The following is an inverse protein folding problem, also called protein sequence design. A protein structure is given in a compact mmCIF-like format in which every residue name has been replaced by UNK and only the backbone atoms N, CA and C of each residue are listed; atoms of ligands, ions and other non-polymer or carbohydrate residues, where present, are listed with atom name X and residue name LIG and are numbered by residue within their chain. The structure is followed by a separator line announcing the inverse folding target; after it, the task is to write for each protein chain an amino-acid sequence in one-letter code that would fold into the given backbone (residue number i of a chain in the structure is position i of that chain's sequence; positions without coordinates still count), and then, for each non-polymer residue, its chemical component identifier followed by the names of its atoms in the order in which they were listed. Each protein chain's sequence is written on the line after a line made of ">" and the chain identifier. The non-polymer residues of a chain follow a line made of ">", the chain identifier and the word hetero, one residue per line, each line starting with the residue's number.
data_IF_533012736698
#
_entry.id   IF_533012736698
#
_cell.length_a   1.000
_cell.length_b   1.000
_cell.length_c   1.000
_cell.angle_alpha   90.00
_cell.angle_beta   90.00
_cell.angle_gamma   90.00
#
_symmetry.space_group_name_H-M   'P 1'
#
loop_
_entity.id
_entity.type
_entity.pdbx_description
1 polymer ?
#
# COMPACT_ATOMS: atom_id res chain seq x y z
N UNK A 1 51.70 3.98 17.64
CA UNK A 1 51.18 5.27 18.18
C UNK A 1 49.68 5.34 18.53
N UNK A 2 49.88 5.21 20.11
CA UNK A 2 48.78 4.58 20.82
C UNK A 2 47.62 5.58 20.47
N UNK A 3 46.27 4.88 20.33
CA UNK A 3 44.62 5.51 20.43
C UNK A 3 44.00 5.58 21.52
N UNK A 4 43.91 6.83 22.33
CA UNK A 4 43.16 6.36 23.42
C UNK A 4 42.45 7.68 23.38
N UNK A 5 41.09 8.01 23.38
CA UNK A 5 39.91 8.64 24.77
C UNK A 5 38.76 8.25 23.73
N UNK A 6 37.89 7.67 24.62
CA UNK A 6 36.41 7.94 24.61
C UNK A 6 35.60 8.61 25.35
N UNK A 7 34.86 9.72 25.01
CA UNK A 7 34.08 10.76 25.51
C UNK A 7 32.67 9.71 26.14
N UNK A 8 32.48 9.57 27.24
CA UNK A 8 31.12 9.43 27.82
C UNK A 8 30.34 10.50 27.91
N UNK A 9 29.36 10.44 26.93
CA UNK A 9 27.90 11.31 27.11
C UNK A 9 26.66 10.65 27.70
N UNK A 10 26.79 10.96 29.16
CA UNK A 10 25.40 10.45 29.93
C UNK A 10 24.21 11.13 29.63
N UNK A 11 23.07 10.65 29.74
CA UNK A 11 21.80 11.70 30.09
C UNK A 11 20.89 11.56 30.87
N UNK A 12 20.95 12.48 31.22
CA UNK A 12 20.06 11.79 32.69
C UNK A 12 18.45 12.16 32.62
N UNK A 13 17.91 11.03 32.70
CA UNK A 13 16.49 11.17 32.40
C UNK A 13 15.48 11.56 33.62
N UNK A 14 14.88 12.87 33.71
CA UNK A 14 14.21 13.42 34.82
C UNK A 14 12.56 13.10 34.68
N UNK A 15 11.80 12.17 35.43
CA UNK A 15 10.48 11.94 35.66
C UNK A 15 9.74 13.00 35.90
N UNK A 16 8.54 12.62 34.90
CA UNK A 16 7.31 13.63 35.30
C UNK A 16 6.22 12.57 35.74
N UNK A 17 5.34 13.22 36.40
CA UNK A 17 4.61 12.60 37.10
C UNK A 17 3.12 12.06 36.56
N UNK A 18 2.53 11.22 37.31
CA UNK A 18 1.06 10.79 36.71
C UNK A 18 0.02 11.22 37.17
N UNK A 19 -0.83 12.15 37.13
CA UNK A 19 -1.91 12.57 37.63
C UNK A 19 -2.87 11.95 37.13
N UNK A 20 -3.95 11.01 38.29
CA UNK A 20 -4.80 10.81 37.64
C UNK A 20 -6.02 11.53 38.52
N UNK A 21 -7.58 11.08 37.50
CA UNK A 21 -8.28 12.37 38.12
C UNK A 21 -9.96 11.05 37.67
N UNK A 22 -10.34 10.89 38.61
CA UNK A 22 -11.35 10.12 38.73
C UNK A 22 -12.72 10.90 38.70
N UNK A 23 -13.84 10.95 37.92
CA UNK A 23 -14.88 11.46 38.32
C UNK A 23 -16.02 10.80 37.41
N UNK A 24 -16.73 9.75 38.21
CA UNK A 24 -18.36 9.53 38.76
C UNK A 24 -19.35 9.82 37.75
N UNK A 25 -20.16 8.87 37.70
CA UNK A 25 -21.36 8.36 36.87
C UNK A 25 -22.61 9.36 37.26
N UNK A 26 -23.39 9.37 36.60
CA UNK A 26 -24.47 9.55 36.59
C UNK A 26 -25.92 9.27 35.80
N UNK A 27 -26.39 8.93 36.64
CA UNK A 27 -27.55 7.79 35.79
C UNK A 27 -28.62 8.56 35.77
N UNK A 28 -30.05 8.52 34.49
CA UNK A 28 -31.24 8.67 34.50
C UNK A 28 -31.91 9.20 33.25
N UNK A 29 -32.53 8.70 32.35
CA UNK A 29 -34.01 8.49 32.89
C UNK A 29 -34.83 8.25 31.82
N UNK A 30 -35.53 7.16 31.44
CA UNK A 30 -36.61 7.00 30.69
C UNK A 30 -37.73 7.62 30.58
N UNK A 31 -38.50 8.12 29.55
CA UNK A 31 -39.60 9.00 29.43
C UNK A 31 -39.86 8.16 27.62
N UNK A 32 -40.94 6.85 28.01
CA UNK A 32 -41.61 7.24 26.39
C UNK A 32 -43.64 7.84 27.06
N UNK A 33 -43.37 8.34 25.65
CA UNK A 33 -45.39 8.89 26.06
C UNK A 33 -45.86 8.66 24.75
N UNK A 34 -46.89 7.49 24.71
CA UNK A 34 -47.85 7.25 24.20
C UNK A 34 -49.07 8.36 24.01
N UNK A 35 -49.45 8.95 22.88
CA UNK A 35 -51.13 9.45 23.13
C UNK A 35 -51.47 9.02 22.00
N UNK A 36 -52.92 8.61 22.04
CA UNK A 36 -53.53 8.24 20.70
C UNK A 36 -54.63 8.97 20.41
N UNK A 37 -54.90 8.83 18.62
CA UNK A 37 -56.42 9.57 18.40
C UNK A 37 -57.21 10.30 18.82
N UNK A 38 -57.96 11.04 18.17
CA UNK A 38 -59.27 11.42 18.48
C UNK A 38 -59.44 12.19 16.81
N UNK A 39 -60.47 11.31 16.34
CA UNK A 39 -61.12 12.00 15.12
C UNK A 39 -61.97 12.98 15.18
N UNK A 40 -62.68 14.18 14.20
CA UNK A 40 -63.81 14.49 14.09
C UNK A 40 -63.55 15.05 12.21
N UNK A 41 -64.97 14.43 11.88
CA UNK A 41 -65.69 14.91 10.77
C UNK A 41 -65.78 16.49 10.55
N UNK A 42 -65.61 17.19 9.87
CA UNK A 42 -66.61 18.47 8.83
C UNK A 42 -65.89 18.97 7.43
N UNK A 43 -67.13 17.92 6.52
CA UNK A 43 -66.81 18.17 5.44
C UNK A 43 -67.32 19.97 5.16
N UNK A 44 -66.53 20.73 4.22
CA UNK A 44 -66.46 21.11 3.39
C UNK A 44 -65.21 21.59 2.32
N UNK A 45 -66.23 21.78 0.88
CA UNK A 45 -65.76 21.82 -0.04
C UNK A 45 -64.98 22.98 -0.77
N UNK A 46 -63.85 22.70 -1.11
CA UNK A 46 -63.25 23.90 -1.36
C UNK A 46 -62.71 23.14 -2.74
N UNK A 47 -62.92 23.84 -3.71
CA UNK A 47 -62.82 23.73 -5.11
C UNK A 47 -61.07 23.47 -5.68
N UNK A 48 -60.43 22.17 -6.11
CA UNK A 48 -59.79 21.43 -6.28
C UNK A 48 -58.61 22.91 -7.60
N UNK A 49 -57.91 23.65 -7.23
CA UNK A 49 -56.54 24.36 -8.19
C UNK A 49 -55.83 23.79 -8.46
N UNK A 50 -55.81 22.92 -9.52
CA UNK A 50 -54.49 21.97 -9.77
C UNK A 50 -53.03 23.01 -9.74
N UNK A 51 -52.25 23.02 -8.58
CA UNK A 51 -50.95 23.25 -8.87
C UNK A 51 -50.30 22.48 -9.70
N UNK A 52 -50.24 22.70 -11.21
CA UNK A 52 -49.07 21.93 -11.80
C UNK A 52 -47.82 21.77 -10.55
N UNK A 53 -47.31 21.12 -10.52
CA UNK A 53 -46.45 20.19 -10.08
C UNK A 53 -45.02 20.57 -10.77
N UNK A 54 -44.64 21.95 -11.46
CA UNK A 54 -43.45 21.71 -11.85
C UNK A 54 -42.30 20.88 -11.35
N UNK A 55 -42.11 20.08 -11.83
CA UNK A 55 -40.70 18.83 -11.97
C UNK A 55 -39.81 19.60 -12.03
N UNK A 56 -39.11 19.95 -11.20
CA UNK A 56 -37.27 21.01 -10.88
C UNK A 56 -36.60 19.42 -11.33
N UNK A 57 -36.11 19.40 -12.34
CA UNK A 57 -34.96 18.88 -12.83
C UNK A 57 -34.00 19.49 -12.62
N UNK A 58 -33.43 18.92 -11.17
CA UNK A 58 -32.15 19.25 -10.69
C UNK A 58 -31.39 18.71 -11.83
N UNK A 59 -31.27 19.53 -12.74
CA UNK A 59 -29.45 19.51 -13.29
C UNK A 59 -28.38 18.74 -12.21
N UNK A 60 -27.91 17.34 -12.79
CA UNK A 60 -26.60 16.91 -12.29
C UNK A 60 -25.61 17.62 -12.81
N UNK A 61 -25.27 18.04 -11.52
CA UNK A 61 -24.00 18.88 -11.79
C UNK A 61 -23.05 17.97 -12.85
N UNK A 62 -22.40 18.84 -14.00
CA UNK A 62 -21.76 17.68 -14.47
C UNK A 62 -20.50 17.36 -13.84
N UNK A 63 -19.91 16.17 -13.70
CA UNK A 63 -18.78 15.86 -13.35
C UNK A 63 -17.61 16.52 -13.71
N UNK A 64 -16.53 17.23 -13.16
CA UNK A 64 -15.77 18.22 -13.52
C UNK A 64 -14.50 16.79 -13.81
N UNK A 65 -13.81 16.95 -15.08
CA UNK A 65 -12.81 16.45 -15.70
C UNK A 65 -12.11 16.57 -15.18
N UNK A 66 -10.75 15.91 -14.53
CA UNK A 66 -9.55 15.82 -13.98
C UNK A 66 -8.23 16.14 -15.22
N UNK A 67 -7.56 16.27 -15.45
CA UNK A 67 -6.41 15.68 -16.37
C UNK A 67 -4.89 15.53 -14.96
N UNK A 68 -4.78 13.99 -15.15
CA UNK A 68 -3.90 13.22 -14.08
C UNK A 68 -2.92 12.93 -14.72
N UNK A 69 -1.82 12.97 -14.34
CA UNK A 69 -0.55 13.33 -14.39
C UNK A 69 0.16 12.27 -13.74
N UNK A 70 0.86 10.74 -14.57
CA UNK A 70 1.18 9.97 -13.75
C UNK A 70 2.64 9.92 -14.18
N UNK A 71 3.80 10.17 -13.17
CA UNK A 71 5.31 10.27 -13.26
C UNK A 71 5.68 8.92 -12.37
N UNK A 72 6.47 7.33 -13.41
CA UNK A 72 7.22 6.72 -12.35
C UNK A 72 8.10 6.48 -12.84
N UNK A 73 9.04 5.71 -12.22
CA UNK A 73 10.40 5.13 -11.90
C UNK A 73 10.61 3.79 -13.83
N UNK A 74 9.72 2.89 -13.42
CA UNK A 74 9.56 1.92 -14.16
C UNK A 74 8.70 1.69 -15.66
N UNK A 75 8.55 0.62 -16.13
CA UNK A 75 7.35 0.74 -17.12
C UNK A 75 5.99 0.41 -17.18
N UNK A 76 5.24 0.99 -17.20
CA UNK A 76 3.90 0.64 -17.16
C UNK A 76 3.32 -1.33 -17.29
N UNK A 77 4.29 -1.71 -17.82
CA UNK A 77 4.38 -3.21 -17.82
C UNK A 77 5.19 -3.72 -16.98
N UNK A 78 5.88 -3.41 -15.89
CA UNK A 78 6.79 -4.00 -15.59
C UNK A 78 6.25 -4.94 -14.41
N UNK A 79 4.96 -5.86 -14.27
CA UNK A 79 4.68 -6.50 -13.92
C UNK A 79 4.77 -6.59 -12.44
N UNK A 80 4.76 -5.15 -11.79
CA UNK A 80 5.13 -4.85 -10.08
C UNK A 80 4.58 -3.03 -10.48
N UNK A 81 5.30 -2.48 -9.60
CA UNK A 81 4.39 -1.27 -9.29
C UNK A 81 4.21 -0.29 -9.69
N UNK A 82 4.91 0.09 -10.72
CA UNK A 82 4.26 0.94 -11.54
C UNK A 82 3.00 0.43 -12.59
N UNK A 83 2.83 -0.80 -12.53
CA UNK A 83 2.08 -1.28 -13.76
C UNK A 83 0.57 -1.32 -12.69
N UNK A 84 0.45 -1.52 -11.63
CA UNK A 84 -0.23 -1.18 -10.19
C UNK A 84 -0.92 0.17 -10.28
N UNK A 85 0.23 0.94 -10.22
CA UNK A 85 -0.53 1.98 -10.22
C UNK A 85 -1.08 2.28 -11.83
N UNK A 86 -0.28 2.46 -12.70
CA UNK A 86 -1.24 2.08 -14.03
C UNK A 86 -2.31 1.77 -14.35
N UNK A 87 -2.41 0.62 -13.92
CA UNK A 87 -3.92 -0.20 -13.72
C UNK A 87 -4.71 0.67 -13.12
N UNK A 88 -4.86 0.83 -11.84
CA UNK A 88 -6.10 1.39 -11.12
C UNK A 88 -6.41 2.58 -11.86
N UNK A 89 -5.60 3.66 -11.81
CA UNK A 89 -6.00 4.90 -13.31
C UNK A 89 -6.77 4.80 -14.28
N UNK A 90 -5.99 3.58 -15.27
CA UNK A 90 -6.88 3.13 -16.37
C UNK A 90 -8.39 2.75 -15.87
N UNK A 91 -8.41 1.99 -15.18
CA UNK A 91 -9.69 1.26 -14.40
C UNK A 91 -10.54 2.72 -14.25
N UNK A 92 -10.16 3.62 -13.18
CA UNK A 92 -10.80 4.56 -12.94
C UNK A 92 -11.14 5.65 -14.22
N UNK A 93 -10.66 5.80 -15.10
CA UNK A 93 -10.10 6.68 -15.94
C UNK A 93 -11.86 7.14 -16.94
N UNK A 94 -12.60 6.55 -16.73
CA UNK A 94 -14.34 6.53 -17.15
C UNK A 94 -15.18 7.15 -15.66
N UNK A 95 -15.09 6.19 -14.99
CA UNK A 95 -16.00 6.23 -13.80
C UNK A 95 -15.86 7.69 -13.53
N UNK A 96 -14.09 8.24 -13.25
CA UNK A 96 -13.03 9.42 -12.48
C UNK A 96 -13.42 10.37 -13.62
N UNK A 97 -13.86 10.49 -14.69
CA UNK A 97 -13.50 11.60 -15.69
C UNK A 97 -12.59 12.06 -15.73
N UNK A 98 -11.11 11.00 -16.31
CA UNK A 98 -10.14 11.35 -16.18
C UNK A 98 -9.28 11.45 -17.38
N UNK A 99 -8.92 12.53 -17.67
CA UNK A 99 -7.56 12.93 -19.01
C UNK A 99 -6.04 12.42 -18.27
N UNK A 100 -5.66 11.16 -18.78
CA UNK A 100 -4.48 10.98 -17.95
C UNK A 100 -3.34 11.43 -19.33
N UNK A 101 -2.26 11.08 -18.35
CA UNK A 101 -0.46 11.39 -18.98
C UNK A 101 0.18 10.63 -18.68
N UNK A 102 0.97 10.09 -18.91
CA UNK A 102 1.81 9.13 -18.48
C UNK A 102 3.31 9.55 -18.88
N UNK A 103 4.34 9.30 -18.08
CA UNK A 103 5.98 9.70 -18.07
C UNK A 103 6.03 8.13 -17.23
N UNK A 104 6.92 7.15 -17.65
CA UNK A 104 7.26 5.92 -17.39
C UNK A 104 8.41 5.79 -17.63
N UNK A 105 9.08 5.07 -16.85
CA UNK A 105 10.70 4.57 -16.97
C UNK A 105 11.33 6.03 -16.56
N UNK A 106 11.23 6.55 -16.01
CA UNK A 106 11.86 7.63 -15.34
C UNK A 106 12.68 7.67 -13.51
N UNK A 107 13.31 6.84 -13.88
CA UNK A 107 14.28 6.18 -13.08
C UNK A 107 15.33 7.42 -12.08
N UNK A 108 16.14 8.44 -13.27
CA UNK A 108 16.23 9.29 -13.05
C UNK A 108 15.83 10.49 -12.51
N UNK A 109 16.47 10.71 -11.26
CA UNK A 109 15.33 11.64 -10.09
C UNK A 109 15.63 13.04 -11.23
N UNK A 110 17.01 13.43 -11.62
CA UNK A 110 16.68 14.90 -12.33
C UNK A 110 15.88 15.06 -13.93
N UNK A 111 15.72 13.78 -14.77
CA UNK A 111 14.62 13.97 -15.54
C UNK A 111 13.88 13.68 -15.04
N UNK A 112 13.16 12.68 -14.33
CA UNK A 112 11.98 12.99 -13.17
C UNK A 112 11.49 14.37 -13.01
N UNK A 113 12.64 15.42 -12.22
CA UNK A 113 12.15 16.96 -11.76
C UNK A 113 11.50 17.69 -13.23
N UNK A 114 12.13 17.00 -14.38
CA UNK A 114 11.83 17.91 -15.44
C UNK A 114 10.52 17.78 -16.27
N UNK A 115 9.80 16.49 -16.02
CA UNK A 115 8.97 16.29 -16.26
C UNK A 115 7.83 16.81 -15.25
N UNK A 116 7.93 16.18 -13.99
CA UNK A 116 6.90 16.52 -12.91
C UNK A 116 6.63 18.22 -13.29
N UNK A 117 7.70 19.26 -13.08
CA UNK A 117 7.63 20.63 -13.45
C UNK A 117 6.49 21.09 -15.16
N UNK A 118 6.99 20.06 -15.94
CA UNK A 118 6.44 20.37 -17.21
C UNK A 118 4.96 19.71 -17.06
N UNK A 119 4.46 18.91 -16.40
CA UNK A 119 3.00 18.51 -15.85
C UNK A 119 2.13 19.76 -14.96
N UNK A 120 3.18 20.42 -14.27
CA UNK A 120 2.85 21.27 -13.22
C UNK A 120 2.38 22.62 -14.03
N UNK A 121 3.61 23.01 -14.89
CA UNK A 121 3.34 24.14 -15.57
C UNK A 121 2.15 24.31 -16.94
N UNK A 122 1.66 22.75 -17.11
CA UNK A 122 0.83 22.74 -18.48
C UNK A 122 -0.38 22.52 -17.38
N UNK A 123 -0.58 23.30 -16.38
CA UNK A 123 -2.06 23.21 -15.46
C UNK A 123 -2.23 21.86 -15.19
N UNK A 124 -2.03 20.55 -15.22
CA UNK A 124 -2.50 19.66 -15.12
C UNK A 124 -3.27 19.71 -13.29
N UNK A 125 -4.39 19.07 -12.99
CA UNK A 125 -4.85 19.08 -11.41
C UNK A 125 -4.20 18.10 -10.74
N UNK A 126 -3.53 16.86 -11.15
CA UNK A 126 -3.13 16.20 -9.79
C UNK A 126 -1.23 16.06 -11.23
N UNK A 127 -0.36 15.89 -10.32
CA UNK A 127 0.53 14.94 -11.11
C UNK A 127 0.92 13.99 -9.80
N UNK A 128 0.91 12.97 -10.25
CA UNK A 128 1.39 11.40 -9.49
C UNK A 128 2.86 11.64 -9.33
N UNK A 129 3.37 11.66 -8.29
CA UNK A 129 5.27 11.15 -8.39
C UNK A 129 4.90 9.80 -7.66
N UNK A 130 4.89 8.56 -8.48
CA UNK A 130 5.05 7.47 -8.02
C UNK A 130 6.00 7.00 -8.13
N UNK A 131 7.00 7.08 -6.60
CA UNK A 131 8.19 6.53 -6.49
C UNK A 131 8.73 7.38 -5.30
N UNK A 132 9.26 6.34 -3.93
CA UNK A 132 9.75 6.83 -2.86
C UNK A 132 10.61 7.70 -3.14
N UNK A 133 11.63 8.27 -4.19
CA UNK A 133 12.86 8.62 -4.81
C UNK A 133 12.05 10.15 -5.31
N UNK A 134 11.41 10.49 -5.36
CA UNK A 134 10.65 11.74 -6.01
C UNK A 134 10.28 12.77 -5.12
N UNK A 135 10.54 12.24 -3.03
CA UNK A 135 10.35 13.48 -2.44
C UNK A 135 10.93 14.35 -2.63
N UNK A 136 12.36 14.58 -2.54
CA UNK A 136 12.81 16.30 -2.73
C UNK A 136 12.54 17.07 -3.51
N UNK A 137 12.05 16.48 -5.06
CA UNK A 137 11.78 16.94 -5.91
C UNK A 137 10.25 17.15 -5.89
N UNK A 138 9.45 16.78 -5.09
CA UNK A 138 7.62 16.93 -5.08
C UNK A 138 8.08 18.82 -4.17
N UNK A 139 9.00 18.44 -2.74
CA UNK A 139 9.06 19.10 -1.85
C UNK A 139 9.47 20.63 -2.46
N UNK A 140 10.47 20.27 -3.37
CA UNK A 140 10.78 21.86 -4.58
C UNK A 140 9.93 22.27 -5.20
N UNK A 141 9.39 21.76 -6.22
CA UNK A 141 8.39 22.00 -6.85
C UNK A 141 6.82 22.36 -6.67
N UNK A 142 6.58 21.38 -5.55
CA UNK A 142 5.07 21.77 -5.32
C UNK A 142 4.73 23.46 -4.68
N UNK A 143 5.70 23.65 -4.35
CA UNK A 143 5.45 25.37 -3.83
C UNK A 143 5.10 26.46 -5.03
N UNK A 144 6.16 26.16 -6.16
CA UNK A 144 5.92 26.50 -6.93
C UNK A 144 4.71 26.82 -8.24
N UNK A 145 3.84 25.65 -8.19
CA UNK A 145 2.29 25.23 -8.42
C UNK A 145 1.34 25.40 -7.67
N UNK A 146 1.43 26.45 -6.33
CA UNK A 146 -0.06 26.29 -5.04
C UNK A 146 -1.27 26.09 -5.72
N UNK A 147 -1.67 26.12 -6.77
CA UNK A 147 -2.80 25.45 -7.91
C UNK A 147 -2.89 24.02 -8.26
N UNK A 148 -1.77 23.44 -8.38
CA UNK A 148 -1.22 22.13 -8.73
C UNK A 148 -1.44 20.76 -7.82
N UNK A 149 -2.22 19.84 -7.71
CA UNK A 149 -1.97 19.03 -6.49
C UNK A 149 -1.30 18.27 -6.67
N UNK A 150 -0.45 17.53 -5.81
CA UNK A 150 1.14 16.29 -6.38
C UNK A 150 0.49 15.39 -5.00
N UNK A 151 0.76 14.35 -5.84
CA UNK A 151 0.34 13.03 -4.86
C UNK A 151 1.54 12.54 -4.87
N UNK A 152 2.61 12.20 -3.91
CA UNK A 152 3.79 11.55 -3.95
C UNK A 152 3.92 9.87 -2.85
N UNK A 153 4.37 8.77 -3.55
CA UNK A 153 4.15 7.96 -2.79
C UNK A 153 5.16 7.17 -3.30
N UNK A 154 5.99 6.16 -2.36
CA UNK A 154 4.98 5.81 -1.13
C UNK A 154 5.80 5.88 -0.03
N UNK A 155 5.56 7.13 0.72
CA UNK A 155 5.82 8.18 1.75
C UNK A 155 4.74 8.59 2.36
N UNK A 156 4.15 8.58 3.97
CA UNK A 156 3.60 9.30 4.27
C UNK A 156 3.93 10.58 4.46
N UNK A 157 4.12 11.28 3.82
CA UNK A 157 4.73 12.67 4.55
C UNK A 157 3.86 13.39 3.33
N UNK A 158 3.86 15.08 3.71
CA UNK A 158 3.27 16.14 2.64
C UNK A 158 4.09 17.00 2.87
N UNK A 159 5.32 17.12 3.16
CA UNK A 159 6.55 18.25 3.57
C UNK A 159 5.85 19.39 3.96
N UNK A 160 4.17 19.52 5.52
CA UNK A 160 3.57 20.22 5.90
C UNK A 160 3.13 21.61 4.13
N UNK A 161 2.83 21.04 3.04
CA UNK A 161 2.32 21.75 2.44
C UNK A 161 1.16 21.34 1.66
N UNK A 162 0.16 22.19 1.68
CA UNK A 162 -1.23 22.39 1.26
C UNK A 162 -1.40 21.59 0.09
N UNK A 163 -1.05 21.41 -0.76
CA UNK A 163 -0.60 21.05 -2.29
C UNK A 163 -0.16 19.51 -2.25
N UNK A 164 0.27 18.66 -1.77
CA UNK A 164 0.57 17.65 -1.73
C UNK A 164 -0.27 16.75 -0.82
N UNK A 165 -0.27 15.95 -1.30
CA UNK A 165 -0.96 14.32 -0.55
C UNK A 165 0.17 13.50 -0.55
N UNK A 166 0.54 12.85 0.25
CA UNK A 166 1.28 11.86 0.70
C UNK A 166 0.62 10.36 0.63
N UNK A 167 1.25 9.34 0.33
CA UNK A 167 0.01 7.91 0.25
C UNK A 167 1.26 7.07 0.08
N UNK A 168 1.34 5.96 0.74
CA UNK A 168 1.89 4.65 1.38
C UNK A 168 0.70 3.47 1.16
N UNK A 169 1.55 2.33 1.05
CA UNK A 169 1.08 0.92 1.01
C UNK A 169 1.30 0.23 2.20
N UNK A 170 0.95 -0.21 3.74
CA UNK A 170 1.55 -0.71 4.89
C UNK A 170 1.60 -2.43 4.09
N UNK A 171 2.97 -2.13 3.42
CA UNK A 171 3.10 -3.70 2.40
C UNK A 171 4.06 -4.22 4.19
N UNK A 172 4.57 -4.30 4.95
CA UNK A 172 4.64 -4.66 6.16
C UNK A 172 3.49 -5.77 6.78
N UNK A 173 2.04 -5.73 6.53
CA UNK A 173 1.37 -6.54 6.61
C UNK A 173 1.18 -7.65 5.99
N UNK A 174 1.04 -7.66 4.18
CA UNK A 174 1.49 -8.76 3.38
C UNK A 174 2.13 -9.35 3.35
N UNK A 175 3.76 -8.38 4.27
CA UNK A 175 4.87 -9.07 4.33
C UNK A 175 5.10 -10.31 5.18
N UNK A 176 4.36 -9.67 6.80
CA UNK A 176 4.15 -10.65 7.77
C UNK A 176 3.34 -12.10 7.67
N UNK A 177 2.31 -11.54 6.99
CA UNK A 177 1.46 -12.83 6.44
C UNK A 177 2.29 -13.83 5.17
N UNK A 178 3.38 -13.82 4.42
CA UNK A 178 3.87 -14.12 3.78
C UNK A 178 5.09 -15.05 4.13
N UNK A 179 5.76 -14.12 5.00
CA UNK A 179 6.87 -14.26 5.26
C UNK A 179 6.65 -15.69 6.59
N UNK A 180 5.45 -15.48 7.33
CA UNK A 180 4.73 -16.46 8.47
C UNK A 180 4.30 -17.90 7.62
N UNK A 181 3.72 -17.74 6.44
CA UNK A 181 3.62 -19.22 5.58
C UNK A 181 4.71 -19.70 4.48
N UNK A 182 5.69 -18.78 4.66
CA UNK A 182 6.56 -19.02 3.63
C UNK A 182 7.48 -19.84 4.90
N UNK A 183 7.84 -19.86 6.14
CA UNK A 183 8.37 -20.35 7.04
C UNK A 183 7.65 -21.59 7.44
N UNK A 184 6.52 -21.58 7.67
CA UNK A 184 5.86 -23.28 7.29
C UNK A 184 6.03 -23.95 6.06
N UNK A 185 6.24 -23.70 5.19
CA UNK A 185 6.32 -24.14 3.89
C UNK A 185 8.06 -24.82 3.83
N UNK A 186 9.03 -24.25 4.81
CA UNK A 186 10.03 -23.97 4.15
C UNK A 186 10.55 -25.68 4.82
N UNK A 187 11.45 -26.07 4.21
CA UNK A 187 12.17 -27.40 5.01
C UNK A 187 13.25 -27.61 5.68
N UNK A 188 14.57 -26.52 4.92
CA UNK A 188 15.76 -26.05 5.39
C UNK A 188 15.71 -24.94 6.21
N UNK A 189 14.42 -24.00 6.57
CA UNK A 189 14.33 -23.14 7.35
C UNK A 189 15.29 -22.07 7.28
N UNK A 190 15.90 -21.76 6.10
CA UNK A 190 16.46 -20.97 5.66
C UNK A 190 15.36 -20.17 4.11
N UNK A 191 15.33 -19.04 4.10
CA UNK A 191 14.62 -17.91 3.37
C UNK A 191 15.06 -16.99 2.89
N UNK A 192 15.17 -16.66 1.62
CA UNK A 192 15.60 -15.43 0.82
C UNK A 192 14.74 -14.28 0.65
N UNK A 193 15.00 -13.39 1.40
CA UNK A 193 14.39 -12.04 0.92
C UNK A 193 15.15 -11.12 0.34
N UNK A 194 15.29 -10.95 -0.74
CA UNK A 194 15.51 -9.79 -1.97
C UNK A 194 15.21 -8.52 -1.69
N UNK A 195 15.37 -7.40 -1.52
CA UNK A 195 15.07 -6.12 -1.64
C UNK A 195 15.85 -5.39 -2.87
N UNK A 196 15.23 -4.25 -3.18
CA UNK A 196 16.18 -3.63 -4.15
C UNK A 196 17.33 -2.36 -3.18
N UNK A 197 16.33 -1.61 -2.91
CA UNK A 197 17.03 -0.34 -1.66
C UNK A 197 15.78 -0.34 -0.78
N UNK A 198 16.99 -0.38 1.00
CA UNK A 198 16.34 -0.19 2.25
C UNK A 198 14.97 1.07 1.91
N UNK A 199 14.29 1.57 1.31
CA UNK A 199 13.30 2.54 1.37
C UNK A 199 11.74 1.90 0.81
N UNK A 200 10.73 3.14 1.26
CA UNK A 200 9.45 2.72 0.85
C UNK A 200 8.91 1.28 1.56
N UNK A 201 7.79 1.25 0.36
CA UNK A 201 7.28 0.12 0.38
C UNK A 201 7.81 -1.46 0.42
N UNK A 202 9.12 -1.16 -0.36
CA UNK A 202 9.89 -2.32 -0.16
C UNK A 202 10.80 -3.12 0.68
N UNK A 203 11.02 -1.85 1.78
CA UNK A 203 11.66 -1.89 2.77
C UNK A 203 10.66 -2.63 3.50
N UNK A 204 9.37 -2.05 3.95
CA UNK A 204 7.91 -2.02 4.90
C UNK A 204 7.85 -3.63 4.43
N UNK A 205 7.38 -4.13 2.88
CA UNK A 205 7.17 -5.80 2.81
C UNK A 205 8.66 -6.55 3.50
N UNK A 206 10.12 -6.63 3.20
CA UNK A 206 10.92 -7.03 3.25
C UNK A 206 10.71 -7.27 5.25
N UNK A 207 10.67 -6.09 6.00
CA UNK A 207 11.19 -5.83 7.12
C UNK A 207 9.35 -7.06 7.79
N UNK A 208 8.51 -6.66 7.16
CA UNK A 208 7.50 -7.33 7.50
C UNK A 208 7.24 -8.83 7.45
N UNK A 209 7.93 -9.50 6.29
CA UNK A 209 8.70 -10.92 5.79
C UNK A 209 9.04 -11.58 6.99
N UNK A 210 10.48 -10.85 7.03
CA UNK A 210 11.29 -11.54 8.44
C UNK A 210 10.44 -11.18 9.30
N UNK A 211 10.05 -10.30 10.04
CA UNK A 211 8.74 -10.61 11.31
C UNK A 211 7.91 -11.81 11.61
N UNK A 212 7.49 -11.88 9.88
CA UNK A 212 6.29 -13.04 10.58
C UNK A 212 6.98 -14.31 10.02
N UNK A 213 8.09 -14.23 9.34
CA UNK A 213 8.95 -15.84 9.35
C UNK A 213 9.57 -15.91 10.78
N UNK A 214 10.20 -14.93 11.39
CA UNK A 214 10.37 -14.91 12.66
C UNK A 214 9.39 -15.36 13.86
N UNK A 215 8.31 -14.90 14.03
CA UNK A 215 6.66 -15.22 14.62
C UNK A 215 6.54 -16.36 14.18
N UNK A 216 6.32 -17.02 13.08
CA UNK A 216 5.62 -18.77 12.61
C UNK A 216 7.09 -19.62 13.41
N UNK A 217 8.61 -19.34 13.15
CA UNK A 217 9.39 -19.99 14.06
C UNK A 217 8.94 -20.17 15.64
N UNK A 218 9.05 -18.80 16.53
CA UNK A 218 8.67 -18.81 17.36
C UNK A 218 7.37 -19.65 18.29
N UNK A 219 6.13 -19.46 17.59
CA UNK A 219 5.15 -20.27 17.16
C UNK A 219 5.33 -21.73 17.24
N UNK A 220 6.25 -21.97 16.25
CA UNK A 220 6.41 -23.76 16.10
C UNK A 220 7.68 -24.17 16.92
N UNK A 221 8.09 -23.17 17.92
CA UNK A 221 9.78 -23.52 19.22
C UNK A 221 10.77 -23.75 18.25
N UNK A 222 10.97 -23.46 17.04
CA UNK A 222 11.38 -23.53 15.68
C UNK A 222 13.00 -22.64 15.84
N UNK A 223 13.80 -22.55 15.22
CA UNK A 223 14.83 -21.48 14.32
C UNK A 223 14.35 -21.38 12.64
N UNK A 224 14.86 -20.07 12.05
CA UNK A 224 14.64 -19.63 11.43
C UNK A 224 15.65 -19.07 10.65
N UNK A 225 16.55 -18.79 9.69
CA UNK A 225 17.26 -18.16 9.16
C UNK A 225 16.63 -17.41 7.89
N UNK A 226 16.55 -15.83 8.68
CA UNK A 226 15.77 -14.93 7.57
C UNK A 226 16.70 -13.68 7.54
N UNK A 227 17.66 -13.14 6.60
CA UNK A 227 18.20 -12.17 6.71
C UNK A 227 18.50 -11.28 4.96
N UNK A 228 17.70 -10.63 5.54
CA UNK A 228 17.32 -9.64 3.74
C UNK A 228 18.71 -9.32 3.20
N UNK A 229 18.91 -9.51 2.17
CA UNK A 229 19.89 -8.65 0.98
C UNK A 229 18.96 -7.73 -0.18
N UNK A 230 19.59 -6.45 0.17
CA UNK A 230 19.28 -5.12 -0.45
C UNK A 230 20.60 -5.18 -2.00
N UNK A 231 19.81 -5.33 -3.18
CA UNK A 231 20.73 -4.89 -4.29
C UNK A 231 21.19 -3.86 -4.82
N UNK A 232 20.83 -2.48 -3.72
CA UNK A 232 21.43 -1.36 -4.52
C UNK A 232 20.91 -0.74 -5.64
N UNK A 233 19.46 -1.69 -6.42
CA UNK A 233 19.00 -1.33 -7.78
C UNK A 233 18.05 -2.11 -7.53
N UNK A 234 16.69 -1.12 -8.37
CA UNK A 234 15.38 -0.90 -8.68
C UNK A 234 15.16 -1.62 -9.71
N UNK A 235 15.76 -1.89 -10.50
CA UNK A 235 15.98 -1.98 -12.44
C UNK A 235 16.66 -2.78 -12.59
N UNK A 236 17.87 -4.05 -11.64
CA UNK A 236 18.39 -4.75 -12.22
C UNK A 236 18.61 -6.55 -12.44
N UNK A 237 17.80 -6.87 -13.13
CA UNK A 237 17.32 -8.00 -13.09
C UNK A 237 18.36 -8.86 -12.96
N UNK A 238 19.67 -8.55 -13.45
CA UNK A 238 20.85 -9.63 -12.62
C UNK A 238 21.25 -9.63 -11.49
N UNK A 239 21.16 -8.41 -10.85
CA UNK A 239 21.63 -8.20 -9.49
C UNK A 239 20.39 -8.88 -8.54
N UNK A 240 19.18 -8.98 -8.84
CA UNK A 240 17.99 -10.18 -8.35
C UNK A 240 18.25 -11.49 -8.36
N UNK A 241 18.74 -11.60 -9.76
CA UNK A 241 19.12 -13.34 -10.07
C UNK A 241 20.80 -13.72 -9.32
N UNK A 242 21.40 -12.95 -8.85
CA UNK A 242 22.44 -13.02 -8.31
C UNK A 242 22.37 -13.53 -6.75
N UNK A 243 21.50 -12.27 -6.66
CA UNK A 243 21.09 -12.92 -4.56
C UNK A 243 20.20 -13.66 -4.70
N UNK A 244 19.88 -14.05 -5.18
CA UNK A 244 18.74 -15.52 -5.57
C UNK A 244 19.21 -16.36 -6.12
N UNK A 245 20.66 -16.75 -6.80
CA UNK A 245 21.11 -18.11 -6.40
C UNK A 245 22.16 -17.92 -5.29
N UNK A 246 22.87 -16.62 -4.41
CA UNK A 246 23.47 -16.99 -3.30
C UNK A 246 22.64 -17.57 -2.31
N UNK A 247 21.32 -17.25 -2.04
CA UNK A 247 20.46 -17.56 -1.37
C UNK A 247 20.50 -19.30 -1.65
N UNK A 248 20.34 -19.32 -2.70
CA UNK A 248 19.90 -21.15 -2.67
C UNK A 248 21.00 -21.62 -2.64
N UNK A 249 22.55 -21.15 -2.72
CA UNK A 249 23.90 -21.84 -2.27
C UNK A 249 23.98 -21.95 -1.36
N UNK A 250 23.19 -21.03 0.11
CA UNK A 250 22.97 -20.63 1.23
C UNK A 250 22.20 -21.86 1.86
N UNK A 251 21.35 -22.62 1.44
CA UNK A 251 20.20 -23.76 1.48
C UNK A 251 18.88 -23.03 1.95
N UNK A 252 18.73 -21.91 0.84
CA UNK A 252 17.50 -21.04 0.91
C UNK A 252 16.50 -22.33 0.09
N UNK A 253 15.12 -22.39 0.90
CA UNK A 253 14.67 -23.19 -0.32
C UNK A 253 13.06 -22.88 -0.22
N UNK A 254 13.19 -20.88 0.15
CA UNK A 254 11.99 -20.71 -0.30
C UNK A 254 12.35 -19.05 -0.32
N UNK A 255 11.96 -18.25 -1.62
CA UNK A 255 12.49 -17.05 -2.00
C UNK A 255 11.24 -16.23 -2.29
N UNK A 256 11.61 -14.80 -1.76
CA UNK A 256 10.74 -13.66 -2.17
C UNK A 256 11.52 -12.13 -2.31
N UNK A 257 10.78 -11.16 -2.95
CA UNK A 257 11.60 -10.27 -2.96
C UNK A 257 10.89 -8.63 -3.78
N UNK A 258 11.01 -7.60 -3.39
CA UNK A 258 10.40 -6.73 -4.01
C UNK A 258 10.91 -5.44 -4.52
N UNK A 259 11.11 -5.82 -6.01
CA UNK A 259 11.59 -4.81 -6.52
C UNK A 259 10.99 -4.97 -8.04
N UNK A 260 10.85 -3.84 -9.03
CA UNK A 260 10.53 -3.38 -10.36
C UNK A 260 11.63 -4.90 -11.24
N UNK A 261 12.43 -5.27 -10.71
CA UNK A 261 13.44 -5.88 -11.64
C UNK A 261 13.24 -7.45 -10.88
N UNK A 262 11.88 -7.65 -10.28
CA UNK A 262 12.10 -9.48 -9.52
C UNK A 262 12.14 -10.39 -10.57
N UNK A 263 11.98 -9.87 -11.87
CA UNK A 263 11.65 -11.22 -12.66
C UNK A 263 13.14 -12.08 -13.31
N UNK A 264 14.59 -11.44 -12.88
CA UNK A 264 15.52 -12.34 -12.50
C UNK A 264 15.62 -13.57 -11.44
N UNK A 265 14.93 -13.00 -9.96
CA UNK A 265 14.56 -14.05 -9.23
C UNK A 265 13.84 -14.91 -9.26
N UNK A 266 13.04 -14.34 -10.37
CA UNK A 266 11.97 -15.44 -10.11
C UNK A 266 11.82 -16.00 -11.35
N UNK A 267 12.96 -16.41 -12.03
CA UNK A 267 13.76 -16.60 -12.84
C UNK A 267 14.39 -17.96 -12.22
N UNK A 268 15.77 -17.68 -11.19
CA UNK A 268 16.25 -18.68 -10.75
C UNK A 268 14.83 -19.63 -9.72
N UNK A 269 13.58 -18.87 -8.89
CA UNK A 269 13.17 -19.66 -8.11
C UNK A 269 12.67 -21.03 -8.85
N UNK A 270 12.34 -20.42 -10.30
CA UNK A 270 11.63 -21.84 -11.35
C UNK A 270 12.22 -22.69 -11.55
N UNK A 271 14.05 -22.43 -12.16
CA UNK A 271 14.64 -23.08 -12.63
C UNK A 271 15.50 -24.23 -11.42
N UNK A 272 15.21 -23.74 -10.29
CA UNK A 272 15.52 -24.32 -8.64
C UNK A 272 14.46 -25.61 -8.40
N UNK A 273 13.08 -25.30 -8.92
CA UNK A 273 11.77 -25.46 -8.34
C UNK A 273 11.22 -25.70 -6.97
N UNK A 274 12.01 -23.59 -6.42
CA UNK A 274 11.30 -23.52 -4.84
C UNK A 274 10.28 -22.99 -5.39
N UNK A 275 9.18 -22.30 -4.19
CA UNK A 275 8.66 -21.51 -3.87
C UNK A 275 8.95 -19.74 -4.02
N UNK A 276 7.75 -19.10 -4.39
CA UNK A 276 8.29 -17.74 -4.66
C UNK A 276 7.02 -17.01 -4.18
N UNK A 277 7.25 -15.57 -3.28
CA UNK A 277 6.35 -15.03 -2.70
C UNK A 277 6.30 -13.62 -3.31
N UNK A 278 5.11 -13.29 -3.77
CA UNK A 278 5.53 -12.29 -4.88
C UNK A 278 4.40 -10.73 -4.78
N UNK A 279 5.06 -9.71 -4.62
CA UNK A 279 4.43 -8.55 -4.29
C UNK A 279 3.29 -7.80 -5.45
N UNK A 280 3.33 -8.66 -6.77
CA UNK A 280 2.00 -8.66 -7.29
C UNK A 280 1.75 -9.20 -8.46
N UNK A 281 0.13 -9.61 -8.65
CA UNK A 281 -0.91 -10.63 -8.80
C UNK A 281 0.21 -11.07 -10.59
N UNK A 282 0.22 -10.08 -11.22
CA UNK A 282 0.94 -10.39 -12.71
C UNK A 282 2.31 -11.21 -12.75
N UNK A 283 3.18 -11.37 -11.70
CA UNK A 283 4.12 -11.67 -11.31
C UNK A 283 3.74 -13.42 -11.55
N UNK A 284 3.00 -13.90 -11.37
CA UNK A 284 2.24 -15.33 -11.62
C UNK A 284 2.62 -15.70 -12.58
N UNK A 285 2.18 -14.96 -13.62
CA UNK A 285 2.58 -15.28 -15.29
C UNK A 285 3.82 -16.08 -15.23
N UNK A 286 5.20 -15.60 -15.05
CA UNK A 286 6.77 -15.62 -14.78
C UNK A 286 6.85 -17.22 -14.50
N UNK A 287 6.13 -17.18 -13.47
CA UNK A 287 6.25 -18.86 -12.61
C UNK A 287 5.15 -19.37 -12.39
N UNK A 288 4.18 -19.54 -12.92
CA UNK A 288 2.94 -19.84 -12.45
C UNK A 288 2.71 -21.16 -11.50
N UNK A 289 3.53 -21.94 -11.49
CA UNK A 289 3.91 -23.07 -10.42
C UNK A 289 4.75 -22.75 -9.36
N UNK A 290 5.27 -22.03 -9.18
CA UNK A 290 6.14 -21.58 -8.16
C UNK A 290 5.58 -20.39 -6.87
N UNK A 291 4.88 -19.53 -7.71
CA UNK A 291 4.62 -18.64 -7.23
C UNK A 291 3.73 -18.95 -6.08
N UNK A 292 3.69 -18.76 -4.82
CA UNK A 292 2.56 -19.37 -3.89
C UNK A 292 1.33 -18.58 -3.79
N UNK A 293 2.05 -17.33 -3.89
CA UNK A 293 0.64 -16.15 -3.14
C UNK A 293 1.55 -14.83 -3.66
N UNK A 294 0.40 -13.82 -3.79
CA UNK A 294 0.98 -12.43 -4.15
C UNK A 294 0.29 -11.31 -2.97
N UNK A 295 0.86 -10.45 -2.99
CA UNK A 295 0.81 -8.97 -2.06
C UNK A 295 0.73 -8.31 -3.54
N UNK A 296 -0.92 -7.97 -3.10
CA UNK A 296 -1.77 -7.04 -4.24
C UNK A 296 -2.17 -5.55 -3.66
N UNK A 297 -1.23 -4.67 -4.67
CA UNK A 297 -2.09 -3.28 -4.43
C UNK A 297 -2.87 -2.67 -4.98
N UNK A 298 -4.07 -2.39 -4.26
CA UNK A 298 -5.57 -1.57 -5.25
C UNK A 298 -5.05 -0.58 -4.70
N UNK A 299 -4.79 0.95 -5.67
CA UNK A 299 -4.53 1.95 -5.26
C UNK A 299 -6.24 2.85 -5.60
N UNK A 300 -7.15 2.18 -6.16
CA UNK A 300 -8.40 2.86 -6.16
C UNK A 300 -8.91 3.49 -5.27
N UNK A 301 -9.00 2.73 -4.25
CA UNK A 301 -9.44 3.73 -2.71
C UNK A 301 -8.85 4.93 -2.44
N UNK A 302 -7.55 4.77 -2.49
CA UNK A 302 -6.63 6.34 -2.12
C UNK A 302 -7.00 7.59 -3.51
N UNK A 303 -7.07 6.74 -4.57
CA UNK A 303 -7.15 7.47 -5.25
C UNK A 303 -8.38 8.06 -6.16
N UNK A 304 -9.54 7.54 -5.76
CA UNK A 304 -10.58 8.16 -5.47
C UNK A 304 -10.79 9.10 -4.30
N UNK A 305 -10.22 9.26 -3.66
CA UNK A 305 -10.36 9.66 -2.39
C UNK A 305 -9.25 11.35 -2.54
N UNK A 306 -8.66 11.01 -3.61
CA UNK A 306 -7.58 12.03 -3.56
C UNK A 306 -8.62 12.88 -4.56
N UNK A 307 -9.21 12.26 -6.03
CA UNK A 307 -10.04 12.60 -6.64
C UNK A 307 -11.32 13.57 -6.04
N UNK A 308 -12.02 13.36 -5.02
CA UNK A 308 -13.16 13.72 -4.09
C UNK A 308 -12.43 14.85 -3.46
N UNK A 309 -10.73 15.26 -2.84
CA UNK A 309 -10.18 16.18 -2.07
C UNK A 309 -10.23 17.25 -3.16
N UNK A 310 -9.42 17.01 -4.44
CA UNK A 310 -9.61 17.95 -5.82
C UNK A 310 -10.71 18.42 -6.07
N UNK A 311 -11.60 17.93 -6.06
CA UNK A 311 -12.83 18.51 -6.40
C UNK A 311 -13.26 19.20 -5.58
N UNK A 312 -13.32 19.00 -4.01
CA UNK A 312 -14.10 19.61 -2.94
C UNK A 312 -12.70 20.82 -2.45
N UNK A 313 -11.70 21.34 -3.47
CA UNK A 313 -11.04 22.08 -3.61
C UNK A 313 -9.84 21.85 -2.44
N UNK A 314 -9.69 20.74 -1.48
CA UNK A 314 -8.78 20.43 -1.25
C UNK A 314 -7.58 19.97 -1.88
N UNK A 315 -6.27 20.35 -2.08
CA UNK A 315 -5.28 20.34 -2.96
C UNK A 315 -4.19 19.67 -2.37
N UNK A 316 -4.51 18.70 -0.92
CA UNK A 316 -3.42 17.92 -0.35
C UNK A 316 -3.22 18.28 0.82
N UNK A 317 -2.19 18.11 1.64
CA UNK A 317 -1.84 18.96 3.71
C UNK A 317 -2.53 17.43 3.93
N UNK A 318 -2.76 16.22 3.10
CA UNK A 318 -3.04 15.13 4.14
C UNK A 318 -2.58 13.47 3.37
N UNK A 319 -2.53 12.77 4.00
CA UNK A 319 -1.96 11.21 3.75
C UNK A 319 -2.79 10.08 4.08
N UNK A 320 -2.18 9.18 3.09
CA UNK A 320 -3.57 8.20 3.37
C UNK A 320 -2.75 6.62 2.65
N UNK A 321 -3.26 5.59 3.15
CA UNK A 321 -2.44 4.24 3.38
C UNK A 321 -3.29 3.41 2.82
N UNK A 322 -3.06 2.53 2.08
CA UNK A 322 -3.52 1.37 1.57
C UNK A 322 -2.73 0.05 2.63
N UNK A 323 -3.89 -0.63 2.83
CA UNK A 323 -3.81 -1.87 3.81
C UNK A 323 -4.61 -3.03 3.84
N UNK A 324 -4.38 -4.10 3.98
CA UNK A 324 -5.38 -5.54 4.15
C UNK A 324 -6.95 -4.75 5.01
N UNK A 325 -7.01 -4.10 5.44
CA UNK A 325 -8.07 -3.39 6.36
C UNK A 325 -9.56 -2.59 5.51
N UNK A 326 -8.84 -1.83 4.24
CA UNK A 326 -8.92 -0.94 3.70
C UNK A 326 -9.53 -1.33 2.34
N UNK A 327 -9.43 -2.62 1.80
CA UNK A 327 -9.43 -3.25 0.83
C UNK A 327 -8.00 -2.67 -0.36
N UNK A 328 -7.20 -1.50 0.32
CA UNK A 328 -6.27 -1.16 -0.78
C UNK A 328 -5.29 -2.56 -0.64
N UNK A 329 -5.22 -3.26 -0.13
CA UNK A 329 -4.09 -4.30 -0.08
C UNK A 329 -4.86 -5.92 0.00
N UNK A 330 -4.24 -6.70 -1.02
CA UNK A 330 -4.98 -8.26 -0.36
C UNK A 330 -3.72 -9.14 -0.64
N UNK A 331 -3.90 -10.48 -0.23
CA UNK A 331 -3.00 -11.32 -0.20
C UNK A 331 -3.43 -12.78 -1.08
N UNK A 332 -3.26 -13.19 -1.96
CA UNK A 332 -4.30 -13.58 -2.64
C UNK A 332 -3.25 -15.02 -3.26
N UNK A 333 -3.87 -16.00 -2.74
CA UNK A 333 -3.11 -17.53 -2.94
C UNK A 333 -3.48 -18.04 -4.47
N UNK A 334 -2.23 -17.95 -4.86
CA UNK A 334 -2.32 -18.84 -6.39
C UNK A 334 -2.97 -20.21 -6.80
N UNK A 335 -4.01 -20.65 -7.42
CA UNK A 335 -4.76 -21.60 -7.86
C UNK A 335 -4.05 -22.20 -8.90
N UNK A 336 -2.87 -21.46 -9.35
CA UNK A 336 -1.75 -22.38 -10.18
C UNK A 336 -0.51 -22.78 -9.64
N UNK A 337 -0.45 -22.98 -8.36
CA UNK A 337 0.38 -23.33 -7.27
C UNK A 337 0.77 -24.68 -7.86
N UNK A 338 1.97 -25.30 -8.03
CA UNK A 338 2.11 -27.01 -8.12
C UNK A 338 3.51 -27.33 -7.64
N UNK A 339 4.05 -27.17 -6.67
CA UNK A 339 5.12 -27.79 -6.33
C UNK A 339 5.25 -28.53 -5.34
N UNK A 340 4.84 -29.94 -5.56
CA UNK A 340 4.79 -31.14 -4.64
C UNK A 340 5.33 -31.39 -3.88
N UNK A 341 7.15 -30.30 -3.53
CA UNK A 341 8.17 -30.60 -2.63
C UNK A 341 7.22 -29.77 -1.92
N UNK A 342 6.81 -28.98 -2.03
CA UNK A 342 6.22 -27.08 -0.97
C UNK A 342 4.92 -27.51 -1.13
N UNK A 343 3.95 -28.51 -0.73
CA UNK A 343 2.49 -28.93 -0.62
C UNK A 343 1.94 -27.33 0.24
N UNK A 344 0.84 -26.62 -0.62
CA UNK A 344 0.30 -25.50 0.25
C UNK A 344 -1.00 -26.37 1.07
N UNK A 345 -0.45 -26.81 2.22
CA UNK A 345 -1.89 -27.88 2.61
C UNK A 345 -2.88 -26.68 2.89
N UNK A 346 -3.89 -27.59 4.02
CA UNK A 346 -5.10 -26.88 4.30
C UNK A 346 -5.08 -26.06 5.75
N UNK A 347 -3.94 -26.49 6.00
CA UNK A 347 -3.54 -25.62 7.09
C UNK A 347 -2.63 -24.49 7.41
N UNK A 348 -1.87 -24.50 5.92
CA UNK A 348 -1.29 -23.17 5.63
C UNK A 348 -2.37 -22.10 4.82
N UNK A 349 -3.13 -22.66 4.04
CA UNK A 349 -4.38 -22.02 3.79
C UNK A 349 -5.31 -21.42 4.82
N UNK A 350 -5.81 -22.26 5.79
CA UNK A 350 -6.70 -21.59 7.56
C UNK A 350 -5.69 -20.96 7.86
N UNK A 351 -4.61 -20.77 7.91
CA UNK A 351 -3.23 -20.05 8.72
C UNK A 351 -3.52 -18.38 7.91
N UNK A 352 -3.87 -18.87 7.10
CA UNK A 352 -3.41 -17.22 5.70
C UNK A 352 -4.12 -16.78 5.94
N UNK A 353 -5.54 -17.25 6.20
CA UNK A 353 -7.06 -16.32 6.31
C UNK A 353 -6.75 -15.80 7.96
N UNK A 354 -6.52 -17.04 9.04
CA UNK A 354 -6.56 -16.78 9.99
C UNK A 354 -5.49 -15.17 10.56
N UNK A 355 -4.65 -14.94 9.72
CA UNK A 355 -3.10 -14.43 9.96
C UNK A 355 -3.88 -12.73 9.37
N UNK A 356 -4.51 -12.89 8.19
CA UNK A 356 -5.14 -11.88 7.59
C UNK A 356 -6.14 -10.94 8.61
N UNK A 357 -7.18 -11.99 9.14
CA UNK A 357 -8.14 -11.14 9.96
C UNK A 357 -7.47 -10.65 10.87
N UNK A 358 -6.28 -11.17 11.79
CA UNK A 358 -5.95 -10.66 12.74
C UNK A 358 -4.99 -9.45 12.66
N UNK A 359 -4.76 -9.59 11.47
CA UNK A 359 -4.01 -8.16 10.93
C UNK A 359 -5.32 -7.19 10.58
N UNK A 360 -6.30 -7.78 9.94
CA UNK A 360 -7.33 -6.55 9.63
C UNK A 360 -8.38 -5.82 11.14
N UNK A 361 -8.58 -6.59 11.64
CA UNK A 361 -8.88 -6.52 13.62
C UNK A 361 -7.93 -5.91 14.67
N UNK A 362 -6.99 -5.85 14.15
CA UNK A 362 -5.75 -5.27 14.99
C UNK A 362 -5.20 -6.13 16.12
N UNK A 363 -5.88 -7.39 15.61
CA UNK A 363 -5.14 -8.44 17.26
C UNK A 363 -3.53 -8.51 16.98
N UNK A 364 -3.03 -8.24 15.89
CA UNK A 364 -1.54 -8.33 15.34
C UNK A 364 -1.36 -7.26 14.48
N UNK A 365 -0.05 -6.33 15.27
CA UNK A 365 0.30 -5.05 14.49
C UNK A 365 1.71 -5.82 14.05
N UNK A 366 1.72 -6.15 12.64
CA UNK A 366 3.12 -5.87 12.25
C UNK A 366 3.99 -4.88 12.34
N UNK A 367 5.54 -5.22 12.49
CA UNK A 367 6.23 -4.00 12.61
C UNK A 367 6.21 -2.63 11.62
N UNK A 368 6.35 -1.24 11.59
CA UNK A 368 6.72 -0.51 10.77
C UNK A 368 8.28 -0.66 10.30
#
# INVERSE_FOLDING_TARGET
>A
MRITDLNRFTMKVTGATLMLVLGIAGSGGIAAASAAASADTHAGTHKATSREISASTTKKKAVRTLRVALVAPSSTKDLAFTESMYSALEDLKKTEHLKISVSDTEYVVSTAAQVIRQYASKGYNLVICHGSQYGSIVEQVAPKFPKVSFAWGTAAATFGLHNVFGYEAASNQGGYVQGYIAEMMSKSKVLGPIGPIATGDAKLYIDGFVAGAKAAAAAAKSKVTVRPVYTGSFSTDSLMATAARTFVSDGADVLTGSSQSVVGAIGVARSDGLPWFSTQWTQASIAPKNVVASQIYNWKPVLIQIFTDIRARKLGGVTYTINLGNDGEKIALNPRYDLRKFPLTHAIRAKTQKLIKAITDGTISPPQ
#
